data_IF_828973661960
#
_entry.id   IF_828973661960
#
_cell.length_a   1.000
_cell.length_b   1.000
_cell.length_c   1.000
_cell.angle_alpha   90.00
_cell.angle_beta   90.00
_cell.angle_gamma   90.00
#
_symmetry.space_group_name_H-M   'P 1'
#
loop_
_entity.id
_entity.type
_entity.pdbx_description
1 polymer ?
#
# COMPACT_ATOMS: atom_id res chain seq x y z
N UNK A 1 -19.02 4.71 0.72
CA UNK A 1 -19.99 4.08 -0.23
C UNK A 1 -19.17 2.31 0.14
N UNK A 2 -20.08 1.91 0.58
CA UNK A 2 -20.61 0.45 1.16
C UNK A 2 -19.48 -0.52 0.20
N UNK A 3 -19.56 -0.42 -0.84
CA UNK A 3 -18.93 -1.35 -1.84
C UNK A 3 -17.59 -1.27 -1.39
N UNK A 4 -16.70 -0.37 -0.93
CA UNK A 4 -15.52 -0.01 -0.83
C UNK A 4 -15.14 -0.11 0.68
N UNK A 5 -14.21 -1.57 0.80
CA UNK A 5 -14.16 -2.36 2.38
C UNK A 5 -12.68 -1.87 2.53
N UNK A 6 -12.22 -1.28 1.78
CA UNK A 6 -10.49 -0.63 2.10
C UNK A 6 -10.41 0.66 1.46
N UNK A 7 -9.61 1.39 2.48
CA UNK A 7 -9.48 3.06 1.78
C UNK A 7 -10.62 3.97 1.77
N UNK A 8 -11.55 3.32 2.58
CA UNK A 8 -12.89 3.96 2.48
C UNK A 8 -12.63 5.36 3.63
N UNK A 9 -12.03 5.30 4.59
CA UNK A 9 -11.25 6.05 5.25
C UNK A 9 -10.86 7.17 4.66
N UNK A 10 -10.14 7.02 3.86
CA UNK A 10 -8.53 7.66 3.03
C UNK A 10 -10.03 8.53 2.54
N UNK A 11 -10.74 8.06 1.78
CA UNK A 11 -11.64 8.82 0.56
C UNK A 11 -13.18 9.54 1.05
N UNK A 12 -12.95 9.06 2.68
CA UNK A 12 -13.92 9.57 3.18
C UNK A 12 -13.60 11.04 3.42
N UNK A 13 -12.00 11.24 3.92
CA UNK A 13 -11.60 12.79 4.89
C UNK A 13 -11.38 13.18 3.18
N UNK A 14 -10.71 12.68 2.03
CA UNK A 14 -10.17 13.42 1.33
C UNK A 14 -11.53 14.24 0.96
N UNK A 15 -12.21 13.76 0.62
CA UNK A 15 -14.13 14.57 0.28
C UNK A 15 -14.21 15.28 1.72
N UNK A 16 -13.88 15.28 2.61
CA UNK A 16 -13.80 16.00 3.87
C UNK A 16 -13.06 17.24 3.35
N UNK A 17 -12.28 16.75 3.64
CA UNK A 17 -10.56 18.21 3.46
C UNK A 17 -11.21 18.81 2.38
N UNK A 18 -11.67 18.43 1.32
CA UNK A 18 -11.54 19.49 -0.05
C UNK A 18 -13.17 20.53 0.02
N UNK A 19 -14.13 19.81 0.37
CA UNK A 19 -15.63 20.54 1.35
C UNK A 19 -15.05 21.49 2.35
N UNK A 20 -14.29 21.07 2.89
CA UNK A 20 -14.09 22.07 4.08
C UNK A 20 -13.00 23.33 3.90
N UNK A 21 -13.80 23.86 4.84
CA UNK A 21 -13.69 25.84 4.74
C UNK A 21 -12.14 26.21 5.66
N UNK A 22 -12.12 24.89 6.16
CA UNK A 22 -11.20 25.41 7.10
C UNK A 22 -10.57 23.75 7.95
N UNK A 23 -9.05 23.20 8.00
CA UNK A 23 -8.86 22.09 8.58
C UNK A 23 -8.11 22.70 9.59
N UNK A 24 -8.13 21.95 11.13
CA UNK A 24 -7.09 22.31 11.84
C UNK A 24 -6.41 20.84 12.56
N UNK A 25 -5.08 20.62 12.39
CA UNK A 25 -4.58 19.80 12.92
C UNK A 25 -3.83 19.96 14.08
N UNK A 26 -4.26 19.02 15.27
CA UNK A 26 -3.35 19.10 16.55
C UNK A 26 -3.11 17.80 16.67
N UNK A 27 -1.87 17.93 17.05
CA UNK A 27 -0.21 17.29 17.01
C UNK A 27 -0.18 16.34 18.52
N UNK A 28 -1.66 16.33 18.61
CA UNK A 28 -1.38 15.58 19.97
C UNK A 28 -2.12 14.03 19.94
N UNK A 29 -1.31 13.03 20.98
CA UNK A 29 -1.50 11.79 20.57
C UNK A 29 -2.99 11.37 21.00
N UNK A 30 -4.32 11.55 20.94
CA UNK A 30 -5.49 11.38 21.20
C UNK A 30 -5.71 9.95 20.61
N UNK A 31 -5.89 8.77 20.25
CA UNK A 31 -6.08 8.01 19.47
C UNK A 31 -5.30 6.28 19.80
N UNK A 32 -5.84 5.68 20.30
CA UNK A 32 -5.02 4.78 20.34
C UNK A 32 -5.54 3.52 19.64
N UNK A 33 -4.74 3.23 18.33
CA UNK A 33 -5.49 1.86 17.35
C UNK A 33 -4.71 0.77 18.33
N UNK A 34 -5.72 -0.11 18.10
CA UNK A 34 -5.95 -1.36 18.15
C UNK A 34 -4.95 -2.50 16.88
N UNK A 35 -4.14 -2.87 17.03
CA UNK A 35 -3.66 -3.28 15.92
C UNK A 35 -3.88 -4.76 15.62
N UNK A 36 -5.22 -5.62 15.27
CA UNK A 36 -5.74 -6.70 15.19
C UNK A 36 -4.69 -7.56 14.03
N UNK A 37 -4.25 -8.83 14.56
CA UNK A 37 -3.83 -9.87 13.20
C UNK A 37 -4.66 -10.04 11.84
N UNK A 38 -6.12 -9.63 12.25
CA UNK A 38 -6.71 -9.37 10.60
C UNK A 38 -6.73 -8.25 10.44
N UNK A 39 -5.73 -7.52 10.44
CA UNK A 39 -5.55 -6.16 9.69
C UNK A 39 -5.19 -6.66 8.53
N UNK A 40 -5.28 -5.43 7.47
CA UNK A 40 -5.11 -5.32 6.14
C UNK A 40 -4.03 -6.06 6.01
N UNK A 41 -2.54 -5.38 6.27
CA UNK A 41 -1.11 -5.85 5.98
C UNK A 41 -0.83 -7.48 6.18
N UNK A 42 -1.78 -8.07 7.57
CA UNK A 42 -1.80 -9.28 7.78
C UNK A 42 -2.50 -10.54 7.14
N UNK A 43 -3.61 -9.97 6.75
CA UNK A 43 -4.67 -10.76 6.36
C UNK A 43 -4.04 -11.47 5.39
N UNK A 44 -4.61 -12.34 5.06
CA UNK A 44 -4.18 -13.06 2.97
C UNK A 44 -4.92 -12.12 1.97
N UNK A 45 -4.80 -12.14 1.11
CA UNK A 45 -5.25 -11.60 0.19
C UNK A 45 -6.72 -11.80 -0.27
N UNK A 46 -7.48 -11.10 -0.63
CA UNK A 46 -8.76 -10.92 -0.93
C UNK A 46 -9.20 -10.31 -1.76
N UNK A 47 -10.20 -10.54 -2.21
CA UNK A 47 -10.66 -9.78 -4.09
C UNK A 47 -11.59 -8.30 -3.19
N UNK A 48 -11.84 -8.45 -2.17
CA UNK A 48 -12.33 -7.47 -1.69
C UNK A 48 -11.69 -6.19 -1.21
N UNK A 49 -10.00 -6.55 -0.99
CA UNK A 49 -9.17 -5.67 -0.85
C UNK A 49 -9.03 -4.75 -2.25
N UNK A 50 -9.08 -5.56 -3.61
CA UNK A 50 -9.35 -4.81 -4.72
C UNK A 50 -10.00 -3.89 -5.05
N UNK A 51 -11.12 -3.31 -4.01
CA UNK A 51 -12.00 -1.81 -3.92
C UNK A 51 -11.33 -0.86 -3.39
N UNK A 52 -9.89 -1.27 -2.94
CA UNK A 52 -9.22 -0.23 -2.75
C UNK A 52 -8.46 1.01 -3.99
N UNK A 53 -8.96 0.24 -5.14
CA UNK A 53 -8.57 0.80 -6.34
C UNK A 53 -9.75 1.30 -6.95
N UNK A 54 -10.59 1.23 -6.49
CA UNK A 54 -12.30 2.25 -6.30
C UNK A 54 -11.70 3.37 -5.73
N UNK A 55 -11.46 3.32 -4.67
CA UNK A 55 -10.96 4.39 -3.59
C UNK A 55 -10.15 5.23 -4.36
N UNK A 56 -9.46 4.76 -4.65
CA UNK A 56 -7.81 5.35 -5.36
C UNK A 56 -8.56 6.13 -6.82
N UNK A 57 -9.15 5.64 -8.10
CA UNK A 57 -9.57 6.04 -8.42
C UNK A 57 -10.58 7.30 -8.34
N UNK A 58 -11.46 7.43 -7.40
CA UNK A 58 -12.36 8.56 -7.02
C UNK A 58 -11.11 10.13 -6.53
N UNK A 59 -10.41 9.16 -5.66
CA UNK A 59 -9.49 10.23 -5.25
C UNK A 59 -8.80 10.77 -6.25
N UNK A 60 -8.39 10.12 -7.02
CA UNK A 60 -7.20 10.87 -8.21
C UNK A 60 -8.10 11.87 -9.22
N UNK A 61 -9.70 11.65 -9.16
CA UNK A 61 -10.53 12.42 -9.70
C UNK A 61 -10.22 13.82 -8.91
N UNK A 62 -10.80 13.94 -8.06
CA UNK A 62 -11.05 15.00 -6.62
C UNK A 62 -9.38 15.69 -6.60
N UNK A 63 -8.44 15.21 -6.54
CA UNK A 63 -7.25 16.05 -6.30
C UNK A 63 -6.35 16.40 -7.47
N UNK A 64 -7.26 16.06 -8.89
CA UNK A 64 -6.77 16.61 -9.95
C UNK A 64 -6.16 18.12 -10.51
N UNK A 65 -7.11 18.65 -10.07
CA UNK A 65 -6.70 19.99 -9.38
C UNK A 65 -5.77 21.16 -8.49
N UNK A 66 -5.40 19.96 -7.85
CA UNK A 66 -4.75 19.96 -6.22
C UNK A 66 -2.90 20.74 -6.29
N UNK A 67 -2.46 21.07 -5.50
CA UNK A 67 -0.93 21.46 -5.47
C UNK A 67 -0.44 20.21 -6.01
N UNK A 68 0.60 20.49 -6.98
CA UNK A 68 1.67 18.86 -7.43
C UNK A 68 2.31 18.32 -6.84
N UNK A 69 2.42 18.94 -5.07
CA UNK A 69 2.67 18.12 -3.66
C UNK A 69 1.90 17.26 -3.70
N UNK A 70 0.71 17.79 -3.46
CA UNK A 70 -0.55 16.30 -3.08
C UNK A 70 -0.58 15.65 -4.10
N UNK A 71 -0.60 15.68 -4.92
CA UNK A 71 -0.57 15.12 -6.56
C UNK A 71 0.62 14.04 -6.13
N UNK A 72 1.62 14.36 -5.96
CA UNK A 72 3.12 13.81 -5.61
C UNK A 72 2.97 12.76 -4.86
N UNK A 73 2.71 13.13 -3.93
CA UNK A 73 1.81 12.17 -2.40
C UNK A 73 0.68 11.65 -2.39
N UNK A 74 -0.03 11.92 -3.37
CA UNK A 74 -0.84 10.73 -3.52
C UNK A 74 -0.83 9.42 -4.40
N UNK A 75 0.26 9.88 -5.16
CA UNK A 75 0.28 8.43 -6.20
C UNK A 75 1.92 7.92 -6.05
N UNK A 76 2.52 8.36 -4.14
CA UNK A 76 3.01 7.45 -3.67
C UNK A 76 2.49 6.95 -2.51
N UNK A 77 1.60 7.00 -2.19
CA UNK A 77 0.55 6.67 -1.49
C UNK A 77 -0.36 5.14 -1.88
N UNK A 78 -0.68 5.66 -3.79
CA UNK A 78 -1.45 4.64 -4.74
C UNK A 78 -0.38 3.81 -4.69
N UNK A 79 1.02 3.90 -4.91
CA UNK A 79 1.50 2.87 -5.74
C UNK A 79 2.31 1.65 -4.66
N UNK A 80 2.47 2.64 -3.10
CA UNK A 80 2.41 1.56 -2.04
C UNK A 80 1.34 0.67 -1.65
N UNK A 81 0.01 1.08 -1.72
CA UNK A 81 -1.20 -0.03 -1.79
C UNK A 81 -0.71 -1.23 -2.97
N UNK A 82 -0.63 -0.30 -4.37
CA UNK A 82 -0.39 -1.48 -5.34
C UNK A 82 0.62 -2.78 -4.90
N UNK A 83 1.90 -1.80 -4.33
CA UNK A 83 3.45 -3.26 -3.95
C UNK A 83 2.47 -4.06 -2.83
N UNK A 84 1.75 -3.14 -1.99
CA UNK A 84 1.29 -4.33 -0.55
C UNK A 84 0.35 -5.44 -1.02
N UNK A 85 -0.61 -4.90 -2.17
CA UNK A 85 -1.71 -5.91 -2.44
C UNK A 85 -0.83 -6.94 -2.79
N UNK A 86 0.17 -6.80 -4.05
CA UNK A 86 0.89 -7.84 -4.41
C UNK A 86 1.77 -8.61 -3.49
N UNK A 87 2.31 -8.17 -2.15
CA UNK A 87 2.91 -9.09 -1.37
C UNK A 87 1.94 -9.94 -0.63
N UNK A 88 0.52 -9.93 -0.62
CA UNK A 88 -0.01 -10.15 0.66
C UNK A 88 -0.35 -11.67 0.25
N UNK A 89 -0.20 -12.21 -1.47
CA UNK A 89 -0.07 -13.63 -2.44
C UNK A 89 0.80 -13.67 -3.04
N UNK A 90 1.98 -13.52 -2.63
CA UNK A 90 3.29 -13.68 -3.50
C UNK A 90 3.59 -15.54 -4.49
N UNK A 91 2.95 -14.42 -5.97
CA UNK A 91 2.75 -15.59 -6.57
C UNK A 91 1.44 -16.65 -6.70
N UNK A 92 0.46 -16.30 -5.84
CA UNK A 92 -0.86 -16.69 -6.13
C UNK A 92 -1.66 -15.83 -6.61
N UNK A 93 -1.88 -14.82 -6.58
CA UNK A 93 -2.69 -13.77 -7.38
C UNK A 93 -2.89 -14.13 -8.96
N UNK A 94 -4.35 -13.99 -9.57
CA UNK A 94 -4.65 -14.42 -10.73
C UNK A 94 -3.86 -13.77 -11.73
N UNK A 95 -3.69 -13.48 -12.76
CA UNK A 95 -2.71 -13.14 -14.10
C UNK A 95 -3.35 -11.48 -14.32
N UNK A 96 -4.91 -11.62 -13.92
CA UNK A 96 -4.88 -10.29 -14.27
C UNK A 96 -5.12 -9.53 -13.53
N UNK A 97 -5.46 -9.40 -11.97
CA UNK A 97 -5.26 -8.56 -10.92
C UNK A 97 -3.67 -8.42 -11.09
N UNK A 98 -2.23 -9.84 -10.99
CA UNK A 98 -1.07 -8.95 -11.13
C UNK A 98 -0.71 -8.14 -11.94
N UNK A 99 -1.22 -8.34 -13.66
CA UNK A 99 -1.27 -7.79 -14.47
C UNK A 99 -1.91 -5.77 -13.94
N UNK A 100 -2.83 -6.03 -13.37
CA UNK A 100 -3.04 -4.65 -13.01
C UNK A 100 -2.55 -3.54 -12.22
N UNK A 101 -2.09 -4.58 -10.97
CA UNK A 101 -1.28 -3.86 -10.00
C UNK A 101 0.26 -3.25 -10.50
N UNK A 102 0.67 -4.35 -11.28
CA UNK A 102 1.92 -3.98 -12.15
C UNK A 102 2.02 -2.83 -12.53
N UNK A 103 1.17 -2.84 -13.80
CA UNK A 103 0.57 -1.88 -14.74
C UNK A 103 0.12 -0.46 -13.88
N UNK A 104 -0.28 -0.41 -12.37
CA UNK A 104 -0.14 0.38 -11.75
C UNK A 104 0.51 1.23 -11.59
N UNK A 105 1.71 0.01 -10.90
CA UNK A 105 3.25 0.80 -10.13
C UNK A 105 3.68 1.47 -11.73
N UNK A 106 4.12 0.17 -12.46
CA UNK A 106 4.41 1.05 -13.74
C UNK A 106 4.36 2.22 -14.63
N UNK A 107 2.91 2.34 -14.62
CA UNK A 107 2.33 3.90 -14.88
C UNK A 107 2.85 4.96 -14.09
N UNK A 108 2.92 5.07 -12.64
CA UNK A 108 3.63 5.41 -11.68
C UNK A 108 4.78 5.56 -10.69
N UNK A 109 5.22 5.03 -11.54
CA UNK A 109 6.87 4.77 -10.76
C UNK A 109 7.76 6.07 -10.68
N UNK A 110 7.56 7.01 -11.74
CA UNK A 110 8.68 7.94 -11.79
C UNK A 110 7.62 9.37 -10.59
N UNK A 111 6.54 9.20 -10.59
CA UNK A 111 5.83 10.06 -9.61
C UNK A 111 6.10 9.80 -8.35
N UNK A 112 5.96 8.00 -7.91
CA UNK A 112 6.54 7.79 -6.65
C UNK A 112 7.69 7.69 -5.98
N UNK A 113 8.61 7.64 -7.00
CA UNK A 113 10.05 7.76 -6.90
C UNK A 113 10.71 9.36 -6.43
N UNK A 114 9.96 10.11 -7.27
CA UNK A 114 9.93 11.60 -6.65
C UNK A 114 8.74 12.15 -5.09
N UNK A 115 8.16 11.01 -4.80
CA UNK A 115 7.15 11.89 -4.17
C UNK A 115 7.70 11.29 -2.34
N UNK A 116 6.90 11.38 -1.51
CA UNK A 116 7.21 11.46 -0.24
C UNK A 116 7.58 9.88 0.24
N UNK A 117 7.15 9.03 -0.62
CA UNK A 117 6.47 7.49 -0.03
C UNK A 117 7.87 7.10 0.38
N UNK A 118 7.80 6.01 1.68
CA UNK A 118 8.60 5.40 2.02
C UNK A 118 10.09 4.93 1.07
N UNK A 119 10.97 4.97 1.59
CA UNK A 119 12.53 4.06 0.71
C UNK A 119 12.08 2.39 0.24
N UNK A 120 11.53 1.47 0.99
CA UNK A 120 11.61 0.70 1.28
C UNK A 120 9.85 0.63 -0.12
N UNK A 121 8.71 1.36 -0.37
CA UNK A 121 8.24 1.37 -1.36
C UNK A 121 8.73 1.58 -2.45
N UNK A 122 9.37 2.88 -2.69
CA UNK A 122 10.59 2.78 -3.92
C UNK A 122 11.12 1.47 -4.37
N UNK A 123 11.82 1.08 -3.25
CA UNK A 123 12.66 -0.09 -4.17
C UNK A 123 11.86 -0.82 -4.43
N UNK A 124 10.99 -1.31 -3.69
CA UNK A 124 10.12 -2.61 -4.54
C UNK A 124 9.43 -2.05 -5.28
N UNK A 125 9.11 -0.65 -5.92
CA UNK A 125 8.06 -0.39 -7.10
C UNK A 125 9.35 -0.58 -8.42
N UNK A 126 10.43 -0.11 -7.75
CA UNK A 126 11.53 -0.65 -8.96
C UNK A 126 11.49 -1.89 -9.39
N UNK A 127 11.94 -3.01 -8.01
CA UNK A 127 11.77 -4.18 -8.27
C UNK A 127 10.97 -5.46 -8.90
N UNK A 128 9.48 -4.84 -8.86
CA UNK A 128 8.08 -4.84 -9.74
C UNK A 128 8.61 -4.71 -11.11
N UNK A 129 8.80 -3.48 -11.01
CA UNK A 129 8.79 -3.01 -12.32
C UNK A 129 9.83 -3.59 -13.32
N UNK A 130 11.37 -3.98 -12.73
CA UNK A 130 11.94 -4.90 -13.17
C UNK A 130 11.45 -5.94 -13.50
N UNK A 131 11.68 -6.77 -12.53
CA UNK A 131 11.24 -8.32 -12.50
C UNK A 131 10.23 -8.69 -11.46
N UNK A 132 8.97 -8.44 -11.54
CA UNK A 132 8.39 -9.43 -11.03
C UNK A 132 8.76 -10.90 -9.85
N UNK A 133 9.33 -11.66 -10.61
CA UNK A 133 9.42 -13.09 -10.47
C UNK A 133 10.90 -12.23 -9.27
N UNK A 134 11.85 -12.01 -9.29
CA UNK A 134 12.85 -11.41 -8.82
C UNK A 134 12.14 -11.06 -7.27
N UNK A 135 11.30 -9.91 -7.42
CA UNK A 135 10.42 -9.09 -6.40
C UNK A 135 9.82 -10.62 -5.24
N UNK A 136 9.16 -11.21 -6.23
CA UNK A 136 9.01 -12.44 -5.18
C UNK A 136 9.78 -13.14 -4.83
N UNK A 137 11.01 -13.79 -5.43
CA UNK A 137 12.16 -14.39 -4.76
C UNK A 137 12.74 -13.74 -3.66
N UNK A 138 12.93 -12.30 -3.39
CA UNK A 138 13.41 -11.83 -2.75
C UNK A 138 12.16 -11.95 -1.26
N UNK A 139 10.91 -11.26 -1.98
CA UNK A 139 10.00 -11.61 -1.01
C UNK A 139 9.90 -12.72 0.16
N UNK A 140 9.47 -13.75 -0.83
CA UNK A 140 10.01 -15.67 -0.14
C UNK A 140 10.87 -15.64 0.43
N UNK A 141 11.92 -15.59 0.04
CA UNK A 141 13.41 -15.89 0.52
C UNK A 141 13.38 -14.71 2.04
N UNK A 142 13.25 -13.91 2.36
CA UNK A 142 13.20 -13.15 3.34
C UNK A 142 12.34 -13.69 4.70
N UNK A 143 10.68 -14.18 4.10
CA UNK A 143 9.98 -14.84 5.00
C UNK A 143 10.35 -15.87 5.06
N UNK A 144 11.10 -17.05 4.32
CA UNK A 144 11.83 -18.01 5.00
C UNK A 144 12.94 -17.79 5.95
N UNK A 145 13.78 -16.85 6.13
CA UNK A 145 14.86 -16.43 6.72
C UNK A 145 14.13 -15.68 7.77
N UNK A 146 12.90 -15.45 8.44
CA UNK A 146 12.45 -15.20 9.36
C UNK A 146 11.78 -16.95 10.09
N UNK A 147 11.54 -17.62 9.27
CA UNK A 147 10.57 -19.33 9.50
C UNK A 147 12.25 -19.57 9.91
N UNK A 148 13.13 -19.24 9.47
CA UNK A 148 14.62 -20.06 10.07
C UNK A 148 15.53 -19.18 11.10
N UNK A 149 15.02 -17.99 11.24
CA UNK A 149 15.39 -17.23 12.63
C UNK A 149 14.30 -18.31 14.22
N UNK A 150 12.86 -18.74 13.45
CA UNK A 150 12.77 -19.28 14.99
C UNK A 150 12.97 -20.97 15.07
N UNK A 151 13.74 -21.41 14.18
CA UNK A 151 14.59 -22.48 14.38
C UNK A 151 16.59 -21.97 15.36
N UNK A 152 16.83 -21.03 15.03
CA UNK A 152 17.99 -20.65 16.05
C UNK A 152 17.24 -19.72 17.34
N UNK A 153 16.72 -20.37 17.85
CA UNK A 153 16.55 -19.83 19.43
C UNK A 153 17.87 -19.50 20.03
N UNK A 154 18.09 -18.25 20.18
CA UNK A 154 19.41 -18.14 21.28
C UNK A 154 19.07 -18.02 22.85
N UNK A 155 17.63 -17.84 22.76
CA UNK A 155 17.45 -17.59 24.29
C UNK A 155 16.69 -18.95 24.51
N UNK A 156 16.98 -20.08 24.16
CA UNK A 156 17.07 -21.23 25.07
C UNK A 156 18.80 -21.50 25.27
N UNK A 157 19.51 -20.73 25.32
CA UNK A 157 20.71 -21.11 25.48
C UNK A 157 20.85 -20.46 27.02
N UNK A 158 20.50 -19.56 27.37
CA UNK A 158 21.08 -18.44 28.45
C UNK A 158 19.17 -18.24 29.11
#
# INVERSE_FOLDING_TARGET
DENITLCEDLLCVCRCMLESKRVVYLDLPKYHYNMHNQCYTLAPFSESKMTALDAFSQIKEMIAGTSRKAVDAFYGLFVGINVSLMALDPGGLNKETASLLRRNIRNHLLTCLRSSAPLNIKLNSVLISLSPGLYYFILTGVRGVKGLRSIINPELLK
#
